data_IF_455432301219
#
_entry.id   IF_455432301219
#
_cell.length_a   1.000
_cell.length_b   1.000
_cell.length_c   1.000
_cell.angle_alpha   90.00
_cell.angle_beta   90.00
_cell.angle_gamma   90.00
#
_symmetry.space_group_name_H-M   'P 1'
#
loop_
_entity.id
_entity.type
_entity.pdbx_description
1 polymer ?
#
# COMPACT_ATOMS: atom_id res chain seq x y z
N UNK A 1 21.97 5.62 -15.33
CA UNK A 1 23.01 4.90 -14.37
C UNK A 1 22.82 5.20 -13.33
N UNK A 2 22.76 4.57 -12.46
CA UNK A 2 22.83 4.59 -11.20
C UNK A 2 23.72 4.35 -10.82
N UNK A 3 24.72 5.41 -9.88
CA UNK A 3 26.14 5.06 -9.35
C UNK A 3 26.05 4.22 -8.45
N UNK A 4 26.97 3.01 -8.82
CA UNK A 4 26.94 1.76 -7.98
C UNK A 4 27.40 2.22 -6.41
N UNK A 5 28.46 3.28 -6.29
CA UNK A 5 28.47 3.79 -4.73
C UNK A 5 27.20 4.64 -3.91
N UNK A 6 26.62 4.97 -4.76
CA UNK A 6 25.55 5.31 -4.39
C UNK A 6 24.49 4.53 -3.94
N UNK A 7 24.47 3.45 -5.01
CA UNK A 7 23.52 2.20 -4.27
C UNK A 7 23.79 1.69 -3.64
N UNK A 8 25.28 1.19 -3.05
CA UNK A 8 25.74 0.21 -1.59
C UNK A 8 25.72 1.10 -0.72
N UNK A 9 25.83 2.48 -0.70
CA UNK A 9 25.40 3.55 0.27
C UNK A 9 24.16 3.12 1.08
N UNK A 10 22.94 3.77 -0.02
CA UNK A 10 21.58 3.06 0.19
C UNK A 10 21.42 2.11 1.01
N UNK A 11 21.64 0.93 -0.23
CA UNK A 11 21.45 -0.64 0.31
C UNK A 11 22.31 -0.99 2.14
N UNK A 12 23.84 0.30 2.30
CA UNK A 12 24.52 -0.17 3.41
C UNK A 12 23.35 0.27 4.86
N UNK A 13 22.96 1.86 4.34
CA UNK A 13 21.80 2.30 5.16
C UNK A 13 20.58 1.92 5.98
N UNK A 14 19.86 1.00 4.58
CA UNK A 14 18.72 0.04 5.15
C UNK A 14 19.03 -1.08 5.60
N UNK A 15 20.60 -1.62 5.03
CA UNK A 15 20.43 -2.60 6.25
C UNK A 15 20.72 -2.54 7.49
N UNK A 16 21.06 -1.51 8.36
CA UNK A 16 21.50 -0.88 9.58
C UNK A 16 20.14 -0.66 9.99
N UNK A 17 19.63 0.18 9.19
CA UNK A 17 18.20 0.63 9.38
C UNK A 17 17.05 -0.50 10.29
N UNK A 18 17.31 -1.61 9.29
CA UNK A 18 16.90 -2.69 9.30
C UNK A 18 16.91 -3.99 10.67
N UNK A 19 18.26 -3.57 11.03
CA UNK A 19 18.84 -4.11 12.38
C UNK A 19 18.38 -3.36 13.66
N UNK A 20 18.26 -2.72 13.53
CA UNK A 20 17.59 -1.37 14.74
C UNK A 20 16.37 -1.95 15.23
N UNK A 21 15.85 -2.24 16.68
CA UNK A 21 15.00 -2.61 17.27
C UNK A 21 14.07 -1.77 17.51
N UNK A 22 14.27 -0.24 16.91
CA UNK A 22 13.29 0.68 16.58
C UNK A 22 13.58 1.46 15.60
N UNK A 23 12.27 1.06 14.51
CA UNK A 23 12.51 2.27 12.96
C UNK A 23 11.27 3.63 13.43
N UNK A 24 12.12 4.64 14.16
CA UNK A 24 11.37 5.88 13.85
C UNK A 24 11.75 6.93 12.81
N UNK A 25 10.24 7.18 12.10
CA UNK A 25 9.85 7.51 11.33
C UNK A 25 8.71 8.32 11.91
N UNK A 26 8.99 8.97 13.09
CA UNK A 26 7.35 9.97 13.68
C UNK A 26 6.63 8.24 14.17
N UNK A 27 6.88 7.37 13.99
CA UNK A 27 6.07 6.52 14.38
C UNK A 27 6.69 5.29 15.18
N UNK A 28 6.50 4.85 16.18
CA UNK A 28 6.97 3.34 16.89
C UNK A 28 6.38 2.25 16.16
N UNK A 29 7.64 2.04 15.44
CA UNK A 29 7.36 0.44 14.76
C UNK A 29 7.84 -0.45 14.92
N UNK A 30 7.98 -1.79 15.33
CA UNK A 30 9.05 -2.67 15.59
C UNK A 30 9.34 -2.95 14.15
N UNK A 31 10.66 -3.80 14.62
CA UNK A 31 11.78 -3.98 13.11
C UNK A 31 10.56 -5.28 11.95
N UNK A 32 10.14 -5.81 12.65
CA UNK A 32 8.92 -6.91 12.22
C UNK A 32 7.88 -6.18 11.51
N UNK A 33 7.22 -5.36 11.83
CA UNK A 33 6.04 -4.31 11.56
C UNK A 33 6.91 -3.96 10.08
N UNK A 34 7.65 -2.64 10.39
CA UNK A 34 8.44 -2.57 9.22
C UNK A 34 9.01 -3.27 8.20
N UNK A 35 9.66 -4.28 8.65
CA UNK A 35 9.74 -5.24 7.41
C UNK A 35 8.55 -6.00 6.89
N UNK A 36 7.56 -6.22 7.50
CA UNK A 36 6.49 -7.09 7.24
C UNK A 36 5.51 -6.24 6.17
N UNK A 37 5.30 -5.13 6.50
CA UNK A 37 4.84 -3.80 6.61
C UNK A 37 4.90 -3.74 4.34
N UNK A 38 6.21 -3.96 4.08
CA UNK A 38 6.29 -4.07 2.26
C UNK A 38 5.72 -5.56 1.86
N UNK A 39 6.21 -6.18 2.55
CA UNK A 39 5.13 -7.73 2.13
C UNK A 39 3.49 -7.56 2.26
N UNK A 40 3.19 -6.79 2.99
CA UNK A 40 1.74 -6.76 3.36
C UNK A 40 1.21 -5.29 2.46
N UNK A 41 1.94 -4.88 1.94
CA UNK A 41 1.64 -3.76 0.40
C UNK A 41 1.45 -4.18 -0.65
N UNK A 42 2.95 -4.84 -0.98
CA UNK A 42 3.21 -5.28 -2.45
C UNK A 42 2.71 -6.76 -2.64
N UNK A 43 2.41 -8.03 -1.34
CA UNK A 43 1.75 -9.04 -2.04
C UNK A 43 0.30 -9.07 -1.17
N UNK A 44 0.10 -8.03 -0.32
CA UNK A 44 -1.09 -7.97 0.58
C UNK A 44 -1.34 -9.35 1.37
N UNK A 45 -0.43 -9.73 1.94
CA UNK A 45 -0.24 -10.57 2.96
C UNK A 45 -0.88 -10.20 4.05
N UNK A 46 -2.13 -11.12 4.71
CA UNK A 46 -2.65 -11.12 5.69
C UNK A 46 -2.69 -12.34 7.05
N UNK A 47 -2.73 -12.47 8.15
CA UNK A 47 -3.24 -13.30 9.09
C UNK A 47 -4.65 -13.34 8.68
N UNK A 48 -4.77 -15.19 9.55
CA UNK A 48 -5.68 -15.73 9.72
C UNK A 48 -5.69 -16.17 10.94
N UNK A 49 -6.96 -16.13 11.71
CA UNK A 49 -7.39 -15.99 13.31
C UNK A 49 -8.44 -16.36 13.25
N UNK A 50 -8.95 -18.00 14.06
CA UNK A 50 -10.00 -18.44 14.11
C UNK A 50 -11.30 -18.40 12.49
N UNK A 51 -10.19 -18.35 11.71
CA UNK A 51 -11.12 -18.67 10.45
C UNK A 51 -11.51 -17.05 9.77
N UNK A 52 -11.00 -16.48 10.39
CA UNK A 52 -11.22 -14.53 9.86
C UNK A 52 -9.94 -14.33 9.19
N UNK A 53 -9.81 -13.60 7.72
CA UNK A 53 -8.59 -13.02 7.64
C UNK A 53 -8.21 -11.19 8.11
N UNK A 54 -7.56 -10.91 8.44
CA UNK A 54 -6.96 -9.63 9.16
C UNK A 54 -5.95 -9.45 8.20
N UNK A 55 -6.26 -7.92 7.64
CA UNK A 55 -5.85 -7.33 6.98
C UNK A 55 -5.68 -6.11 7.46
N UNK A 56 -4.93 -4.90 7.25
CA UNK A 56 -3.31 -5.54 7.16
C UNK A 56 -3.08 -5.70 8.39
N UNK A 57 -1.96 -6.60 8.33
CA UNK A 57 -1.43 -7.05 9.06
C UNK A 57 -1.43 -6.34 10.55
N UNK A 58 -1.59 -7.19 11.90
CA UNK A 58 -0.79 -6.82 13.39
C UNK A 58 -0.34 -7.45 13.97
N UNK A 59 0.16 -6.93 15.24
CA UNK A 59 1.36 -7.49 15.95
C UNK A 59 0.15 -8.01 17.29
N UNK A 60 -0.87 -7.23 17.55
CA UNK A 60 -1.89 -7.79 18.70
C UNK A 60 -3.13 -7.77 18.42
N UNK A 61 -4.02 -8.64 18.78
CA UNK A 61 -5.37 -8.99 18.53
C UNK A 61 -5.75 -7.66 19.78
N UNK A 62 -7.56 -7.66 19.34
CA UNK A 62 -8.45 -6.67 20.31
C UNK A 62 -7.68 -6.85 21.83
N UNK A 63 -7.64 -8.59 22.07
CA UNK A 63 -7.89 -9.01 23.54
C UNK A 63 -6.28 -8.58 23.72
N UNK A 64 -5.62 -8.48 23.56
CA UNK A 64 -3.84 -7.97 23.58
C UNK A 64 -3.25 -9.20 23.80
N UNK A 65 -3.24 -10.65 22.98
CA UNK A 65 -2.72 -11.45 22.54
C UNK A 65 -1.95 -11.11 21.11
N UNK A 66 -0.93 -11.89 21.09
CA UNK A 66 -0.09 -11.72 19.95
C UNK A 66 -0.41 -12.46 18.41
N UNK A 67 -0.57 -11.97 17.95
CA UNK A 67 -1.15 -11.84 16.41
C UNK A 67 -0.01 -13.13 15.76
N UNK A 68 -0.53 -14.32 15.02
CA UNK A 68 0.38 -15.25 14.22
C UNK A 68 1.06 -14.31 13.14
N UNK A 69 2.01 -14.89 12.40
CA UNK A 69 2.98 -14.07 11.48
C UNK A 69 1.96 -14.07 10.32
N UNK A 70 2.22 -12.50 9.29
CA UNK A 70 1.09 -12.74 8.16
C UNK A 70 1.53 -14.00 7.12
N UNK A 71 0.52 -15.07 6.68
CA UNK A 71 1.22 -15.90 5.58
C UNK A 71 0.70 -16.17 4.32
N UNK A 72 -0.96 -15.50 4.56
CA UNK A 72 -1.75 -15.87 3.51
C UNK A 72 -2.06 -14.60 2.61
N UNK A 73 -2.12 -14.68 1.16
CA UNK A 73 -2.26 -14.05 0.30
C UNK A 73 -3.95 -13.38 0.38
N UNK A 74 -4.21 -12.19 0.43
CA UNK A 74 -5.49 -12.12 -0.11
C UNK A 74 -5.39 -11.98 -1.70
N UNK A 75 -6.55 -12.45 -2.74
CA UNK A 75 -6.91 -12.48 -3.83
C UNK A 75 -6.43 -10.96 -4.60
N UNK A 76 -5.82 -11.14 -5.48
CA UNK A 76 -5.96 -9.67 -6.34
C UNK A 76 -7.17 -8.77 -7.05
N UNK A 77 -8.25 -9.49 -6.70
CA UNK A 77 -9.29 -9.01 -7.29
C UNK A 77 -10.10 -8.60 -5.80
N UNK A 78 -10.71 -7.36 -6.22
CA UNK A 78 -11.63 -6.91 -5.07
C UNK A 78 -12.86 -5.84 -5.64
N UNK A 79 -13.90 -5.66 -5.16
CA UNK A 79 -15.42 -4.62 -5.36
C UNK A 79 -14.94 -3.70 -4.91
N UNK A 80 -15.44 -2.52 -5.47
CA UNK A 80 -15.64 -1.37 -5.23
C UNK A 80 -16.28 -0.94 -4.36
N UNK A 81 -16.20 -0.70 -2.77
CA UNK A 81 -17.77 -0.41 -1.92
C UNK A 81 -18.07 1.44 -1.81
N UNK A 82 -16.61 2.30 -2.08
CA UNK A 82 -16.76 3.65 -2.33
C UNK A 82 -15.51 4.57 -3.47
N UNK A 83 -15.89 5.51 -3.37
CA UNK A 83 -14.43 5.90 -4.08
C UNK A 83 -14.71 7.50 -3.58
N UNK A 84 -13.54 8.08 -4.19
CA UNK A 84 -13.51 10.02 -4.22
C UNK A 84 -12.42 10.32 -4.87
N UNK A 85 -12.35 11.16 -5.58
CA UNK A 85 -11.29 12.01 -5.76
C UNK A 85 -11.15 13.49 -5.24
N UNK A 86 -9.47 13.04 -4.56
CA UNK A 86 -8.87 14.39 -3.82
C UNK A 86 -8.40 15.36 -5.14
N UNK A 87 -9.07 16.67 -5.14
CA UNK A 87 -8.93 17.76 -5.56
C UNK A 87 -7.24 17.78 -5.30
N UNK A 88 -6.41 18.54 -6.44
CA UNK A 88 -5.02 18.83 -6.41
C UNK A 88 -4.60 19.73 -5.08
N UNK A 89 -5.51 20.57 -5.00
CA UNK A 89 -5.19 21.50 -4.06
C UNK A 89 -5.02 20.80 -2.33
N UNK A 90 -5.89 19.59 -2.54
CA UNK A 90 -5.95 18.24 -1.13
C UNK A 90 -5.20 17.47 -1.41
N UNK A 91 -4.36 17.63 -1.90
CA UNK A 91 -3.54 16.14 -2.45
C UNK A 91 -2.30 16.68 -1.53
N UNK A 92 -1.68 14.88 -1.13
CA UNK A 92 -0.47 15.32 -0.32
C UNK A 92 0.68 15.72 -0.85
N UNK A 93 2.12 16.20 -0.15
CA UNK A 93 2.84 16.72 -1.30
C UNK A 93 3.87 16.02 -1.84
N UNK A 94 3.68 14.85 -1.90
CA UNK A 94 4.49 13.67 -2.98
C UNK A 94 3.22 13.93 -3.99
N UNK A 95 2.15 14.11 -3.84
CA UNK A 95 1.46 13.92 -5.28
C UNK A 95 1.42 15.70 -5.96
N UNK A 96 1.85 16.28 -5.51
CA UNK A 96 2.05 17.70 -5.94
C UNK A 96 2.23 18.06 -7.52
N UNK A 97 3.31 17.15 -7.76
CA UNK A 97 3.50 17.31 -9.32
C UNK A 97 1.70 16.52 -10.14
N UNK A 98 1.30 15.24 -9.96
CA UNK A 98 0.68 14.53 -10.38
C UNK A 98 -0.52 15.41 -10.47
N UNK A 99 -1.00 15.47 -9.27
CA UNK A 99 -2.38 15.71 -8.80
C UNK A 99 -2.94 16.93 -9.87
N UNK A 100 -1.94 17.73 -9.92
CA UNK A 100 -2.70 19.16 -11.06
C UNK A 100 -2.80 18.63 -12.64
N UNK A 101 -1.83 17.52 -13.19
CA UNK A 101 -2.20 16.88 -14.45
C UNK A 101 -3.35 16.36 -14.18
N UNK A 102 -3.23 15.09 -13.31
CA UNK A 102 -4.58 14.49 -13.53
C UNK A 102 -6.06 14.72 -13.15
N UNK A 103 -4.98 16.28 -13.40
CA UNK A 103 -6.89 16.50 -12.28
C UNK A 103 -7.74 16.37 -11.05
N UNK A 104 -6.65 15.28 -10.31
CA UNK A 104 -6.94 14.83 -8.71
C UNK A 104 -6.29 13.70 -8.59
N UNK A 105 -6.44 13.56 -7.34
CA UNK A 105 -6.19 11.52 -7.61
C UNK A 105 -7.10 11.17 -7.11
N UNK A 106 -7.39 9.89 -7.35
CA UNK A 106 -8.68 9.47 -6.94
C UNK A 106 -8.02 7.66 -6.28
N UNK A 107 -9.26 7.97 -5.01
CA UNK A 107 -8.58 7.00 -4.64
C UNK A 107 -10.32 5.91 -4.34
N UNK A 108 -9.74 4.53 -4.26
CA UNK A 108 -11.25 3.53 -4.14
C UNK A 108 -10.83 2.74 -2.93
N UNK A 109 -12.04 2.94 -2.41
CA UNK A 109 -12.22 1.61 -0.94
C UNK A 109 -12.64 0.18 -1.11
N UNK A 110 -11.97 -0.78 -1.18
CA UNK A 110 -12.80 -1.89 -1.56
C UNK A 110 -12.62 -2.90 -0.92
N UNK A 111 -13.50 -3.84 -1.30
CA UNK A 111 -13.84 -4.93 -0.29
C UNK A 111 -12.93 -6.12 -1.15
N UNK A 112 -12.13 -7.20 -0.27
CA UNK A 112 -11.79 -8.86 -0.58
C UNK A 112 -12.86 -9.46 -0.66
N UNK A 113 -12.94 -10.29 -0.82
CA UNK A 113 -13.62 -11.68 -1.16
C UNK A 113 -13.73 -12.41 0.19
N UNK A 114 -12.33 -12.31 0.85
CA UNK A 114 -12.43 -12.86 1.81
C UNK A 114 -12.25 -11.82 3.15
N UNK A 115 -12.84 -10.69 3.14
CA UNK A 115 -13.84 -10.13 3.89
C UNK A 115 -12.92 -8.70 4.33
N UNK A 116 -11.36 -8.70 4.31
CA UNK A 116 -10.84 -7.31 4.60
C UNK A 116 -11.11 -6.25 3.70
N UNK A 117 -11.31 -5.11 4.28
CA UNK A 117 -11.25 -3.68 3.11
C UNK A 117 -10.20 -2.60 3.28
N UNK A 118 -9.72 -2.39 2.46
CA UNK A 118 -8.56 -1.28 2.29
C UNK A 118 -9.28 -0.34 1.13
N UNK A 119 -7.76 1.00 1.30
CA UNK A 119 -7.95 2.13 0.70
C UNK A 119 -6.58 2.31 0.07
N UNK A 120 -6.93 1.92 -1.53
CA UNK A 120 -6.01 2.27 -2.80
C UNK A 120 -5.87 3.34 -3.39
N UNK A 121 -4.95 3.70 -4.30
CA UNK A 121 -4.56 4.67 -5.43
C UNK A 121 -5.50 4.41 -6.44
N UNK A 122 -6.52 4.40 -7.19
CA UNK A 122 -6.61 4.36 -8.40
C UNK A 122 -5.36 4.12 -9.92
N UNK A 123 -5.23 3.85 -10.59
CA UNK A 123 -4.46 3.56 -12.11
C UNK A 123 -4.74 5.03 -12.36
N UNK A 124 -3.46 5.79 -13.08
CA UNK A 124 -3.63 7.49 -13.75
C UNK A 124 -4.43 7.15 -15.11
N UNK A 125 -4.02 5.64 -16.02
CA UNK A 125 -4.68 5.89 -17.35
C UNK A 125 -5.55 5.26 -17.01
N UNK A 126 -6.57 5.63 -15.90
CA UNK A 126 -8.58 5.20 -16.25
C UNK A 126 -9.34 6.29 -16.77
N UNK A 127 -9.62 5.55 -17.79
CA UNK A 127 -10.60 7.08 -18.20
C UNK A 127 -11.81 7.68 -18.02
N UNK A 128 -12.30 6.46 -16.82
CA UNK A 128 -13.76 6.56 -15.94
C UNK A 128 -13.71 6.58 -14.74
N UNK A 129 -14.09 7.38 -14.12
CA UNK A 129 -14.83 7.36 -12.65
C UNK A 129 -14.87 6.21 -12.35
N UNK A 130 -14.51 5.41 -11.17
CA UNK A 130 -15.01 4.14 -10.88
C UNK A 130 -16.44 4.30 -10.16
N UNK A 131 -17.41 3.12 -10.39
CA UNK A 131 -18.62 2.46 -10.28
C UNK A 131 -18.28 2.16 -8.87
N UNK A 132 -19.32 1.92 -8.06
CA UNK A 132 -19.99 1.35 -6.72
C UNK A 132 -20.50 -0.56 -7.03
N UNK A 133 -19.57 -1.43 -6.90
CA UNK A 133 -19.52 -2.74 -7.47
C UNK A 133 -18.85 -3.18 -8.32
N UNK A 134 -17.98 -2.26 -9.32
CA UNK A 134 -16.72 -2.76 -9.85
C UNK A 134 -15.49 -3.36 -9.32
N UNK A 135 -15.44 -4.44 -10.32
CA UNK A 135 -14.34 -5.17 -9.95
C UNK A 135 -13.07 -4.22 -9.76
N UNK A 136 -12.01 -4.47 -9.19
CA UNK A 136 -11.18 -4.13 -9.49
C UNK A 136 -9.82 -5.37 -9.28
N UNK A 137 -8.99 -5.06 -10.11
CA UNK A 137 -7.28 -5.74 -9.94
C UNK A 137 -6.24 -4.93 -9.18
N UNK A 138 -5.39 -5.65 -8.65
CA UNK A 138 -4.39 -5.01 -8.02
C UNK A 138 -3.06 -4.83 -9.25
N UNK A 139 -2.53 -4.08 -9.24
CA UNK A 139 -0.98 -3.57 -9.88
C UNK A 139 -0.02 -2.80 -9.31
N UNK A 140 0.93 -3.91 -9.71
CA UNK A 140 2.59 -2.72 -9.45
C UNK A 140 2.71 -1.37 -9.92
N UNK A 141 2.51 -0.29 -9.25
CA UNK A 141 2.70 0.98 -10.12
C UNK A 141 3.59 1.90 -9.22
N UNK A 142 4.13 2.80 -9.51
CA UNK A 142 4.72 3.65 -9.12
C UNK A 142 3.82 4.87 -8.22
N UNK A 143 4.00 5.00 -7.30
CA UNK A 143 2.97 5.61 -6.32
C UNK A 143 3.93 6.96 -6.45
N UNK A 144 4.80 7.19 -6.31
CA UNK A 144 5.67 8.69 -6.19
C UNK A 144 7.14 9.13 -6.39
N UNK A 145 7.36 10.12 -6.61
CA UNK A 145 8.96 9.79 -6.75
C UNK A 145 8.95 11.35 -5.73
N UNK A 146 10.16 10.72 -4.63
CA UNK A 146 10.40 12.43 -4.30
C UNK A 146 12.33 11.77 -3.76
N UNK A 147 13.04 13.04 -4.19
CA UNK A 147 14.28 13.16 -3.31
C UNK A 147 15.03 11.82 -3.73
N UNK A 148 14.99 11.81 -4.85
CA UNK A 148 15.45 10.68 -5.51
C UNK A 148 15.33 9.51 -5.35
N UNK A 149 13.49 9.11 -4.74
CA UNK A 149 13.63 7.72 -3.79
C UNK A 149 12.43 7.73 -5.12
N UNK A 150 12.14 6.78 -5.70
CA UNK A 150 10.64 6.17 -6.39
C UNK A 150 10.11 5.00 -5.30
N UNK A 151 9.02 5.27 -4.93
CA UNK A 151 8.37 4.18 -4.55
C UNK A 151 7.25 3.69 -5.17
N UNK A 152 7.30 2.27 -5.41
CA UNK A 152 6.25 1.29 -6.20
C UNK A 152 5.35 1.06 -5.15
N UNK A 153 3.92 0.46 -5.18
CA UNK A 153 3.09 -0.10 -4.25
C UNK A 153 1.94 -0.33 -5.41
N UNK A 154 0.96 -1.50 -4.98
CA UNK A 154 -0.40 -1.79 -5.50
C UNK A 154 -1.21 -0.32 -5.71
N UNK A 155 -1.60 -0.11 -6.96
CA UNK A 155 -2.76 0.74 -7.28
C UNK A 155 -4.13 -0.65 -7.84
N UNK A 156 -5.09 0.49 -7.93
CA UNK A 156 -6.55 -0.47 -8.33
C UNK A 156 -6.29 0.23 -9.97
N UNK A 157 -6.74 -1.12 -10.79
CA UNK A 157 -7.27 -0.98 -12.35
C UNK A 157 -8.35 -1.46 -12.88
N UNK A 158 -9.60 -0.78 -12.84
CA UNK A 158 -10.85 -1.20 -13.20
C UNK A 158 -10.46 -2.82 -14.29
N UNK A 159 -11.28 -3.61 -14.03
CA UNK A 159 -11.36 -5.08 -14.80
C UNK A 159 -12.78 -4.56 -15.52
N UNK A 160 -12.40 -4.05 -16.53
CA UNK A 160 -13.40 -4.23 -18.00
C UNK A 160 -14.08 -5.57 -18.06
N UNK A 161 -15.29 -5.81 -18.00
CA UNK A 161 -15.90 -6.77 -18.39
C UNK A 161 -16.07 -7.06 -19.92
#
# INVERSE_FOLDING_TARGET
EVDAEFHQEITSAWQRECQTTHVSQGAYVSQQQYSEGAAARLNLMGQELDGEMIWPPRQMSDSGLLMPQASTSLQRIATVESWTKLAAAGAPSEFSFRAPILGGITTVFVRFEQGPRGVFLLVDDEDNDPQIGDQVQFVTRRIYAQEAFVRYGLKCQIVNQ
#
